data_IF_278807686119
#
_entry.id   IF_278807686119
#
_cell.length_a   1.000
_cell.length_b   1.000
_cell.length_c   1.000
_cell.angle_alpha   90.00
_cell.angle_beta   90.00
_cell.angle_gamma   90.00
#
_symmetry.space_group_name_H-M   'P 1'
#
loop_
_entity.id
_entity.type
_entity.pdbx_description
1 polymer ?
#
# COMPACT_ATOMS: atom_id res chain seq x y z
N UNK A 1 -2.17 -14.66 10.67
CA UNK A 1 -2.00 -12.93 11.10
C UNK A 1 -3.24 -12.66 11.90
N UNK A 2 -3.49 -11.97 13.21
CA UNK A 2 -4.30 -12.00 14.01
C UNK A 2 -5.30 -10.60 13.59
N UNK A 3 -3.88 -9.80 13.66
CA UNK A 3 -4.10 -8.11 13.43
C UNK A 3 -5.46 -7.94 12.12
N UNK A 4 -5.01 -8.78 11.13
CA UNK A 4 -5.69 -8.92 9.95
C UNK A 4 -7.21 -9.56 10.13
N UNK A 5 -7.12 -10.34 11.03
CA UNK A 5 -8.97 -11.28 10.92
C UNK A 5 -9.40 -10.11 11.74
N UNK A 6 -8.70 -9.38 12.68
CA UNK A 6 -9.47 -8.54 13.46
C UNK A 6 -9.90 -7.11 13.02
N UNK A 7 -8.90 -6.68 12.06
CA UNK A 7 -9.40 -5.84 11.47
C UNK A 7 -10.54 -5.74 10.51
N UNK A 8 -10.61 -7.07 9.57
CA UNK A 8 -11.49 -7.55 8.80
C UNK A 8 -12.94 -7.17 9.49
N UNK A 9 -12.93 -7.64 10.58
CA UNK A 9 -14.28 -7.81 11.67
C UNK A 9 -14.63 -7.04 11.75
N UNK A 10 -13.59 -6.02 12.13
CA UNK A 10 -14.01 -4.31 12.51
C UNK A 10 -14.48 -3.66 11.24
N UNK A 11 -13.98 -3.52 9.98
CA UNK A 11 -14.32 -3.82 8.79
C UNK A 11 -16.17 -3.85 8.75
N UNK A 12 -16.21 -5.50 8.53
CA UNK A 12 -17.66 -5.93 8.59
C UNK A 12 -18.71 -5.38 9.71
N UNK A 13 -18.41 -5.05 10.89
CA UNK A 13 -19.00 -4.41 11.95
C UNK A 13 -19.59 -3.21 11.68
N UNK A 14 -18.64 -2.19 10.84
CA UNK A 14 -19.52 -1.00 10.04
C UNK A 14 -20.05 -1.04 8.76
N UNK A 15 -20.24 -2.33 8.53
CA UNK A 15 -21.05 -2.38 7.17
C UNK A 15 -20.25 -2.45 6.01
N UNK A 16 -18.96 -2.82 6.16
CA UNK A 16 -18.20 -3.21 5.10
C UNK A 16 -17.74 -4.64 4.46
N UNK A 17 -18.54 -5.17 3.50
CA UNK A 17 -18.59 -6.78 3.15
C UNK A 17 -17.33 -6.88 2.51
N UNK A 18 -16.03 -6.64 2.85
CA UNK A 18 -14.86 -6.96 1.96
C UNK A 18 -14.36 -8.51 2.15
N UNK A 19 -15.15 -9.38 3.10
CA UNK A 19 -14.28 -10.88 2.95
C UNK A 19 -14.68 -11.34 1.15
N UNK A 20 -15.65 -10.76 0.98
CA UNK A 20 -16.54 -11.63 -0.40
C UNK A 20 -15.48 -10.60 -1.54
N UNK A 21 -14.69 -9.91 -1.69
CA UNK A 21 -13.75 -9.13 -2.11
C UNK A 21 -12.62 -9.79 -2.52
N UNK A 22 -12.22 -10.77 -1.48
CA UNK A 22 -10.78 -11.23 -1.11
C UNK A 22 -10.50 -12.05 -1.97
N UNK A 23 -9.68 -12.43 -2.87
CA UNK A 23 -8.69 -13.34 -3.48
C UNK A 23 -8.43 -14.60 -2.51
N UNK A 24 -8.55 -15.81 -2.60
CA UNK A 24 -7.73 -16.62 -2.38
C UNK A 24 -6.23 -16.34 -2.17
N UNK A 25 -5.51 -17.13 -1.13
CA UNK A 25 -3.93 -16.62 -0.53
C UNK A 25 -3.17 -17.14 -1.81
N UNK A 26 -2.23 -16.22 -1.61
CA UNK A 26 -0.92 -16.19 -3.05
C UNK A 26 -0.12 -17.52 -2.58
N UNK A 27 0.34 -18.45 -4.05
CA UNK A 27 0.51 -19.47 -4.05
C UNK A 27 2.32 -19.06 -3.78
N UNK A 28 2.99 -20.27 -3.89
CA UNK A 28 4.86 -19.81 -4.17
C UNK A 28 5.13 -19.60 -5.37
N UNK A 29 4.25 -19.87 -6.56
CA UNK A 29 4.62 -19.67 -7.65
C UNK A 29 4.47 -17.71 -8.19
N UNK A 30 3.36 -17.50 -7.22
CA UNK A 30 3.06 -16.09 -7.27
C UNK A 30 3.97 -14.93 -6.52
N UNK A 31 4.72 -16.10 -5.51
CA UNK A 31 5.73 -15.10 -4.49
C UNK A 31 6.77 -15.32 -5.72
N UNK A 32 7.24 -16.46 -6.23
CA UNK A 32 8.55 -16.48 -7.11
C UNK A 32 8.60 -15.82 -8.24
N UNK A 33 7.24 -15.48 -8.76
CA UNK A 33 7.14 -14.08 -9.94
C UNK A 33 7.32 -12.88 -9.57
N UNK A 34 6.74 -12.76 -8.58
CA UNK A 34 7.20 -11.50 -7.67
C UNK A 34 8.59 -11.11 -7.45
N UNK A 35 9.45 -11.82 -7.09
CA UNK A 35 10.77 -12.17 -7.04
C UNK A 35 11.61 -12.00 -8.63
N UNK A 36 10.90 -12.66 -8.98
CA UNK A 36 11.59 -13.05 -10.83
C UNK A 36 11.44 -11.42 -11.27
N UNK A 37 10.43 -11.27 -11.18
CA UNK A 37 10.09 -9.74 -12.13
C UNK A 37 10.84 -8.68 -11.30
N UNK A 38 10.36 -8.51 -9.85
CA UNK A 38 11.10 -6.52 -9.79
C UNK A 38 12.36 -7.00 -8.74
N UNK A 39 13.03 -8.20 -8.32
CA UNK A 39 13.80 -8.45 -7.59
C UNK A 39 13.99 -8.70 -6.36
N UNK A 40 12.82 -8.25 -5.44
CA UNK A 40 12.34 -8.13 -4.36
C UNK A 40 12.11 -9.09 -3.68
N UNK A 41 12.37 -8.87 -2.35
CA UNK A 41 11.97 -10.23 -1.31
C UNK A 41 11.23 -9.70 -0.30
N UNK A 42 10.37 -9.81 -0.31
CA UNK A 42 9.02 -9.42 0.72
C UNK A 42 9.65 -9.77 2.28
N UNK A 43 9.00 -8.96 3.09
CA UNK A 43 9.06 -9.34 4.31
C UNK A 43 8.02 -10.25 4.78
N UNK A 44 8.41 -11.11 5.84
CA UNK A 44 8.10 -12.30 6.17
C UNK A 44 6.49 -11.91 6.86
N UNK A 45 6.22 -10.81 7.28
CA UNK A 45 4.78 -10.38 7.46
C UNK A 45 4.11 -10.22 6.20
N UNK A 46 4.69 -8.96 5.57
CA UNK A 46 3.73 -9.34 4.22
C UNK A 46 3.67 -10.71 3.13
N UNK A 47 4.37 -11.59 3.32
CA UNK A 47 4.20 -12.54 2.95
C UNK A 47 3.04 -13.33 3.51
N UNK A 48 2.97 -13.50 4.62
CA UNK A 48 2.15 -13.96 5.27
C UNK A 48 0.36 -13.73 5.31
N UNK A 49 0.57 -11.91 4.84
CA UNK A 49 -0.45 -11.47 4.64
C UNK A 49 -1.11 -11.52 3.44
N UNK A 50 -0.16 -11.96 1.90
CA UNK A 50 -1.03 -12.64 0.85
C UNK A 50 -1.13 -13.89 0.68
N UNK A 51 -0.53 -14.45 1.23
CA UNK A 51 -1.13 -16.00 1.57
C UNK A 51 -2.24 -16.04 2.25
N UNK A 52 -2.77 -15.08 3.04
CA UNK A 52 -4.37 -14.80 3.53
C UNK A 52 -5.15 -14.20 2.37
N UNK A 53 -4.79 -14.19 1.66
CA UNK A 53 -5.01 -12.74 0.83
C UNK A 53 -4.43 -12.37 -0.30
N UNK A 54 -4.38 -12.67 -1.57
CA UNK A 54 -3.86 -12.31 -2.70
C UNK A 54 -4.75 -11.39 -3.27
N UNK A 55 -4.94 -10.08 -2.76
CA UNK A 55 -5.82 -9.12 -2.80
C UNK A 55 -7.44 -8.95 -2.82
N UNK A 56 -8.04 -7.87 -3.55
CA UNK A 56 -9.22 -8.14 -3.72
C UNK A 56 -9.52 -8.28 -5.27
N UNK A 57 -10.26 -9.19 -5.63
CA UNK A 57 -11.04 -9.51 -7.30
C UNK A 57 -11.68 -8.65 -7.66
N UNK A 58 -11.71 -8.15 -9.25
CA UNK A 58 -11.96 -7.51 -9.99
C UNK A 58 -11.36 -6.56 -10.69
N UNK A 59 -11.84 -5.92 -11.71
CA UNK A 59 -11.06 -4.60 -12.17
C UNK A 59 -11.12 -3.29 -11.23
N UNK A 60 -10.36 -2.39 -12.05
CA UNK A 60 -9.80 -1.09 -11.46
C UNK A 60 -11.29 -0.17 -10.84
N UNK A 61 -12.62 -0.90 -11.35
CA UNK A 61 -13.85 -0.04 -11.06
C UNK A 61 -14.64 -1.05 -10.07
N UNK A 62 -14.10 -0.07 -8.62
CA UNK A 62 -14.68 -0.76 -7.40
C UNK A 62 -15.07 0.55 -6.66
N UNK A 63 -16.53 0.28 -6.35
CA UNK A 63 -16.52 1.45 -5.45
C UNK A 63 -15.92 1.59 -4.10
N UNK A 64 -15.66 3.01 -3.68
CA UNK A 64 -14.96 2.83 -2.26
C UNK A 64 -15.67 2.22 -1.25
N UNK A 65 -16.52 1.91 -1.17
CA UNK A 65 -17.37 0.71 -0.14
C UNK A 65 -16.77 -0.64 -0.20
N UNK A 66 -16.06 -0.92 -0.82
CA UNK A 66 -15.56 -2.50 -1.05
C UNK A 66 -14.20 -2.13 -0.87
N UNK A 67 -13.06 -1.29 -0.54
CA UNK A 67 -11.85 -1.39 -0.23
C UNK A 67 -11.48 -1.86 1.48
N UNK A 68 -10.58 -2.86 1.14
CA UNK A 68 -9.81 -2.99 2.21
C UNK A 68 -9.20 -2.10 3.48
N UNK A 69 -8.32 -1.30 2.62
CA UNK A 69 -7.38 -0.15 3.06
C UNK A 69 -8.26 0.92 3.11
N UNK A 70 -8.44 1.92 3.97
CA UNK A 70 -9.17 3.33 3.92
C UNK A 70 -8.79 3.92 2.54
N UNK A 71 -9.46 3.87 1.76
CA UNK A 71 -9.78 4.61 -0.17
C UNK A 71 -8.82 3.99 -0.93
N UNK A 72 -8.14 2.90 -0.21
CA UNK A 72 -7.32 2.18 -1.25
C UNK A 72 -7.29 0.69 -1.51
N UNK A 73 -7.81 0.10 -2.57
CA UNK A 73 -7.87 -1.44 -2.99
C UNK A 73 -6.57 -1.96 -2.82
N UNK A 74 -6.60 -3.18 -1.74
CA UNK A 74 -5.69 -4.12 -1.75
C UNK A 74 -5.18 -4.62 -3.31
N UNK A 75 -4.22 -4.84 -3.61
CA UNK A 75 -4.21 -5.39 -5.18
C UNK A 75 -3.11 -6.41 -4.87
N UNK A 76 -3.85 -7.45 -5.59
CA UNK A 76 -3.63 -8.75 -5.94
C UNK A 76 -1.76 -8.52 -6.48
N UNK A 77 -1.14 -10.03 -6.21
CA UNK A 77 0.69 -9.52 -6.42
C UNK A 77 1.11 -9.41 -8.19
N UNK A 78 0.17 -10.01 -8.57
CA UNK A 78 0.07 -9.68 -10.26
C UNK A 78 -0.15 -8.24 -10.50
N UNK A 79 -0.99 -7.42 -9.82
CA UNK A 79 -1.17 -6.07 -10.03
C UNK A 79 -0.21 -5.57 -9.12
N UNK A 80 0.20 -5.33 -8.29
CA UNK A 80 1.62 -5.01 -7.50
C UNK A 80 2.57 -4.96 -8.26
N UNK A 81 2.80 -6.40 -9.37
CA UNK A 81 3.98 -6.16 -9.99
C UNK A 81 3.53 -5.42 -11.15
N UNK A 82 2.74 -5.01 -11.73
CA UNK A 82 1.69 -4.72 -13.02
C UNK A 82 2.36 -2.90 -12.55
N UNK A 83 1.54 -2.46 -11.47
CA UNK A 83 1.74 -1.45 -10.90
C UNK A 83 3.85 -1.16 -10.47
N UNK A 84 4.57 -1.75 -10.49
CA UNK A 84 5.60 -1.79 -9.50
C UNK A 84 6.42 -1.68 -11.44
N UNK A 85 6.50 -2.39 -12.19
CA UNK A 85 6.77 -1.84 -13.53
C UNK A 85 6.29 -0.52 -14.20
N UNK A 86 4.97 -0.28 -14.18
CA UNK A 86 4.34 1.00 -14.62
C UNK A 86 5.28 2.24 -14.08
N UNK A 87 6.01 2.07 -12.56
CA UNK A 87 6.48 3.23 -12.12
C UNK A 87 8.31 3.12 -12.30
N UNK A 88 8.60 1.91 -12.60
CA UNK A 88 9.70 1.55 -13.51
C UNK A 88 9.86 1.90 -14.73
N UNK A 89 8.93 1.96 -15.71
CA UNK A 89 9.01 2.62 -16.75
C UNK A 89 9.05 4.12 -16.61
N UNK A 90 8.15 4.43 -16.03
CA UNK A 90 8.13 5.66 -16.11
C UNK A 90 9.45 6.53 -15.29
N UNK A 91 10.29 5.95 -14.25
CA UNK A 91 11.48 6.12 -13.96
C UNK A 91 12.53 6.42 -15.04
N UNK A 92 12.63 5.17 -16.00
CA UNK A 92 13.16 5.16 -17.15
C UNK A 92 13.03 5.89 -17.93
N UNK A 93 11.70 6.39 -18.36
CA UNK A 93 11.23 7.49 -19.29
C UNK A 93 11.74 9.13 -18.86
N UNK A 94 11.63 9.11 -17.67
CA UNK A 94 12.10 10.43 -17.14
C UNK A 94 13.63 10.59 -16.87
N UNK A 95 14.08 9.93 -16.52
CA UNK A 95 15.76 9.63 -16.49
C UNK A 95 15.65 10.02 -15.09
N UNK A 96 16.79 10.11 -14.57
CA UNK A 96 17.53 10.56 -13.66
C UNK A 96 17.42 12.52 -12.75
N UNK A 97 17.09 13.48 -14.15
CA UNK A 97 16.92 14.33 -14.02
C UNK A 97 15.32 14.68 -14.39
N UNK A 98 14.27 14.25 -14.80
CA UNK A 98 13.19 14.34 -14.95
C UNK A 98 12.46 13.95 -13.61
N UNK A 99 12.67 12.15 -12.99
CA UNK A 99 12.90 11.99 -11.23
C UNK A 99 12.84 13.07 -10.19
N UNK A 100 14.11 13.76 -10.49
CA UNK A 100 14.71 15.05 -9.59
C UNK A 100 14.05 15.81 -9.74
N UNK A 101 13.66 16.14 -10.78
CA UNK A 101 12.07 17.67 -10.67
C UNK A 101 11.07 17.29 -9.85
N UNK A 102 10.37 15.93 -10.49
CA UNK A 102 9.08 15.74 -9.95
C UNK A 102 9.54 15.49 -7.88
N UNK A 103 10.33 15.10 -7.68
CA UNK A 103 11.36 14.97 -6.38
C UNK A 103 10.85 16.59 -5.56
N UNK A 104 11.08 17.27 -6.33
CA UNK A 104 11.48 18.90 -5.95
C UNK A 104 10.28 19.39 -4.92
N UNK A 105 9.17 18.60 -5.20
CA UNK A 105 7.79 18.52 -4.60
C UNK A 105 7.72 18.16 -3.22
N UNK A 106 8.68 17.11 -3.26
CA UNK A 106 8.33 15.76 -2.62
C UNK A 106 8.90 15.96 -0.85
N UNK A 107 8.35 16.00 0.17
CA UNK A 107 8.94 16.37 1.76
C UNK A 107 8.64 15.20 2.50
N UNK A 108 9.68 15.19 3.37
CA UNK A 108 9.68 14.05 4.69
C UNK A 108 9.36 14.68 5.82
N UNK A 109 8.81 14.70 6.27
CA UNK A 109 9.10 15.10 7.96
C UNK A 109 10.11 14.56 8.89
N UNK A 110 10.61 15.02 9.86
CA UNK A 110 11.68 14.29 10.81
C UNK A 110 10.63 13.46 11.53
N UNK A 111 10.82 12.18 12.49
CA UNK A 111 12.05 11.60 12.20
C UNK A 111 12.44 10.39 11.01
N UNK A 112 10.93 10.70 9.90
CA UNK A 112 10.71 9.70 9.09
C UNK A 112 11.52 9.07 8.05
N UNK A 113 11.70 7.66 7.89
CA UNK A 113 12.94 6.46 7.38
C UNK A 113 12.81 6.25 6.58
N UNK A 114 12.19 7.08 4.91
CA UNK A 114 12.22 6.79 3.83
C UNK A 114 12.58 8.47 3.22
N UNK A 115 13.35 7.44 2.17
CA UNK A 115 13.80 8.34 0.92
C UNK A 115 12.99 9.17 0.38
N UNK A 116 13.64 10.60 0.54
CA UNK A 116 12.99 12.20 0.00
C UNK A 116 12.95 11.96 -1.68
N UNK A 117 12.51 10.81 -2.12
CA UNK A 117 12.13 10.87 -3.67
C UNK A 117 10.76 10.59 -4.12
N UNK A 118 10.87 10.73 -5.49
CA UNK A 118 9.51 10.48 -6.61
C UNK A 118 8.82 9.42 -6.33
N UNK A 119 9.83 7.94 -6.60
CA UNK A 119 9.59 6.97 -6.77
C UNK A 119 11.18 5.92 -6.85
N UNK A 120 11.05 4.89 -6.23
CA UNK A 120 12.64 4.13 -6.31
C UNK A 120 12.22 2.84 -6.61
N UNK A 121 13.01 1.85 -6.81
CA UNK A 121 12.48 0.22 -7.37
C UNK A 121 12.57 -0.43 -5.90
N UNK A 122 13.17 -0.12 -5.25
CA UNK A 122 12.81 -0.56 -3.82
C UNK A 122 11.24 -0.54 -3.02
N UNK A 123 10.58 0.30 -3.42
CA UNK A 123 9.11 0.40 -3.04
C UNK A 123 7.89 -0.47 -3.87
N UNK A 124 7.35 -0.95 -3.28
CA UNK A 124 6.43 -1.74 -4.20
C UNK A 124 4.90 -1.79 -3.51
N UNK A 125 4.14 -1.01 -4.61
CA UNK A 125 2.79 -0.98 -4.37
C UNK A 125 1.70 -1.88 -3.89
N UNK A 126 1.18 -1.62 -3.27
CA UNK A 126 0.35 -2.94 -2.43
C UNK A 126 -0.98 -2.62 -2.57
N UNK A 127 -1.26 -1.14 -2.80
CA UNK A 127 -2.84 -0.54 -3.04
C UNK A 127 -2.32 0.32 -4.14
N UNK A 128 -3.87 0.59 -4.49
CA UNK A 128 -4.46 2.02 -5.26
C UNK A 128 -5.69 2.47 -4.98
N UNK A 129 -5.42 3.48 -5.34
CA UNK A 129 -6.80 4.94 -5.06
C UNK A 129 -7.81 4.50 -6.11
N UNK A 130 -6.97 4.38 -7.32
CA UNK A 130 -7.19 4.94 -8.67
C UNK A 130 -7.29 6.13 -9.01
N UNK A 131 -6.48 7.03 -8.79
CA UNK A 131 -5.68 8.48 -9.03
C UNK A 131 -4.20 7.87 -9.38
N UNK A 132 -3.42 6.91 -8.65
CA UNK A 132 -1.96 6.59 -9.30
C UNK A 132 -1.63 6.50 -7.24
N UNK A 133 -2.23 6.76 -6.35
CA UNK A 133 -1.46 7.23 -5.17
C UNK A 133 -1.43 5.56 -4.53
N UNK A 134 -0.88 4.81 -3.65
CA UNK A 134 -0.66 3.85 -3.01
C UNK A 134 -0.38 4.33 -1.91
N UNK A 135 -0.51 3.04 -0.71
CA UNK A 135 0.30 2.79 0.45
C UNK A 135 1.01 1.68 -0.23
N UNK A 136 2.30 1.48 0.47
CA UNK A 136 3.51 1.01 -0.17
C UNK A 136 4.44 0.32 0.32
N UNK A 137 5.13 -0.91 0.11
CA UNK A 137 5.98 -1.33 1.00
C UNK A 137 7.51 -1.00 0.73
N UNK A 138 8.43 -0.70 1.25
CA UNK A 138 9.35 0.46 1.16
C UNK A 138 10.71 -1.25 2.08
N UNK A 139 11.26 -1.63 0.64
CA UNK A 139 12.22 -2.48 1.40
C UNK A 139 13.67 -2.26 1.69
N UNK A 140 14.06 -0.93 1.25
CA UNK A 140 15.35 -0.21 0.58
C UNK A 140 15.10 1.08 1.65
N UNK A 141 14.69 1.05 3.57
CA UNK A 141 14.54 2.05 4.20
C UNK A 141 15.83 2.86 4.26
N UNK A 142 16.06 4.18 4.53
CA UNK A 142 17.04 5.07 5.02
C UNK A 142 17.68 4.55 6.33
N UNK A 143 18.65 5.08 7.03
CA UNK A 143 19.75 4.22 8.10
C UNK A 143 18.48 4.37 9.23
N UNK A 144 18.35 3.73 10.12
CA UNK A 144 17.38 3.54 11.08
C UNK A 144 16.03 2.95 10.97
N UNK A 145 15.45 3.05 9.58
CA UNK A 145 14.20 2.42 8.80
C UNK A 145 14.02 0.78 9.69
N UNK A 146 12.85 0.23 9.07
CA UNK A 146 12.78 -1.08 8.75
C UNK A 146 12.63 -1.64 7.67
N UNK A 147 12.97 -2.73 7.62
CA UNK A 147 13.11 -2.95 6.12
C UNK A 147 11.77 -3.86 5.61
N UNK A 148 10.64 -3.78 4.90
CA UNK A 148 9.22 -3.81 4.96
C UNK A 148 8.09 -3.01 5.73
N UNK A 149 8.86 -1.49 6.21
CA UNK A 149 7.87 -0.53 6.20
C UNK A 149 7.29 0.12 5.82
N UNK A 150 5.86 0.68 5.94
CA UNK A 150 4.41 1.01 5.19
C UNK A 150 4.84 2.33 5.16
N UNK A 151 4.78 2.61 3.82
CA UNK A 151 4.84 4.41 3.14
C UNK A 151 3.45 4.57 2.64
N UNK A 152 3.30 5.66 2.46
CA UNK A 152 2.59 6.42 1.31
C UNK A 152 3.21 6.72 0.30
N UNK A 153 3.11 6.43 -0.85
CA UNK A 153 3.71 7.22 -2.18
C UNK A 153 1.92 7.66 -3.53
N UNK A 154 2.77 8.52 -4.37
CA UNK A 154 1.86 8.84 -5.51
C UNK A 154 2.23 10.09 -5.89
N UNK A 155 1.43 10.01 -7.18
CA UNK A 155 1.43 11.49 -7.78
C UNK A 155 0.96 12.81 -6.87
N UNK A 156 -0.29 12.59 -5.64
CA UNK A 156 -0.54 13.40 -5.14
C UNK A 156 0.06 13.48 -3.62
N UNK A 157 1.09 12.55 -3.19
CA UNK A 157 1.27 12.43 -1.91
C UNK A 157 2.71 12.73 -2.21
N UNK A 158 2.66 14.45 -2.11
CA UNK A 158 3.77 15.16 -1.80
C UNK A 158 4.35 14.67 -0.62
N UNK A 159 4.50 14.40 0.64
CA UNK A 159 4.56 14.44 2.03
C UNK A 159 4.65 12.62 2.07
N UNK A 160 6.25 12.64 2.00
CA UNK A 160 6.61 10.63 2.29
C UNK A 160 6.38 10.68 3.87
N UNK A 161 5.92 9.57 4.02
CA UNK A 161 5.77 9.15 5.57
C UNK A 161 5.78 7.74 5.57
N UNK A 162 6.22 7.08 6.79
CA UNK A 162 5.70 6.25 7.17
C UNK A 162 5.23 5.73 7.86
N UNK A 163 4.05 4.92 7.54
CA UNK A 163 2.83 4.87 7.95
C UNK A 163 2.54 4.07 9.06
N UNK A 164 3.69 2.82 9.09
CA UNK A 164 3.74 1.78 10.37
C UNK A 164 5.41 1.22 10.19
N UNK A 165 6.03 0.81 10.74
CA UNK A 165 7.39 -0.48 10.67
C UNK A 165 7.12 -1.40 9.91
N UNK A 166 5.78 -1.62 9.74
CA UNK A 166 5.80 -3.51 8.55
C UNK A 166 3.71 -3.18 8.51
N UNK A 167 3.62 -4.45 8.09
CA UNK A 167 2.23 -4.48 7.81
C UNK A 167 1.03 -4.97 9.02
N UNK A 168 1.82 -5.53 9.80
CA UNK A 168 1.26 -6.27 11.35
C UNK A 168 1.17 -5.28 11.89
N UNK A 169 2.17 -3.98 11.97
CA UNK A 169 1.48 -2.72 13.02
C UNK A 169 0.68 -1.63 12.08
N UNK A 170 0.94 -1.60 11.05
CA UNK A 170 0.05 -0.89 10.28
C UNK A 170 -1.43 -1.30 10.28
N UNK A 171 -2.08 -2.99 10.16
CA UNK A 171 -3.49 -3.27 10.40
C UNK A 171 -3.34 -3.35 11.54
N UNK A 172 -2.87 -3.63 12.73
CA UNK A 172 -3.36 -3.27 14.24
C UNK A 172 -3.61 -1.71 14.59
N UNK A 173 -3.05 -0.67 13.88
CA UNK A 173 -3.44 0.96 13.77
C UNK A 173 -4.74 1.22 13.46
N UNK A 174 -4.88 0.04 12.08
CA UNK A 174 -6.19 0.41 12.02
C UNK A 174 -7.37 0.11 12.83
N UNK A 175 -7.12 -1.22 13.00
CA UNK A 175 -7.92 -1.65 13.88
C UNK A 175 -8.38 -0.91 15.00
N UNK A 176 -7.05 -0.19 16.00
CA UNK A 176 -7.47 0.72 16.93
C UNK A 176 -8.11 2.23 16.45
N UNK A 177 -7.84 2.50 15.90
CA UNK A 177 -8.50 4.18 15.66
C UNK A 177 -9.70 4.29 15.15
N UNK A 178 -10.53 5.34 15.68
CA UNK A 178 -11.85 5.10 15.04
C UNK A 178 -12.10 5.42 13.95
N UNK A 179 -13.34 4.64 12.97
CA UNK A 179 -13.73 4.93 11.71
C UNK A 179 -14.25 6.24 12.13
N UNK A 180 -13.86 7.70 11.64
CA UNK A 180 -14.95 8.35 10.74
C UNK A 180 -15.58 7.95 9.54
N UNK A 181 -16.95 8.77 9.46
CA UNK A 181 -17.33 8.82 8.18
C UNK A 181 -18.43 9.75 7.90
N UNK A 182 -17.11 10.58 6.99
CA UNK A 182 -17.76 12.13 6.63
C UNK A 182 -18.52 11.43 5.70
N UNK A 183 -19.64 12.47 5.04
CA UNK A 183 -20.81 12.02 4.27
C UNK A 183 -20.40 13.28 3.02
N UNK A 184 -19.62 12.75 2.16
CA UNK A 184 -19.56 13.81 1.29
C UNK A 184 -20.29 13.03 -0.02
N UNK A 185 -21.22 13.67 -0.43
CA UNK A 185 -22.19 12.85 -1.72
C UNK A 185 -22.51 11.57 -1.16
N UNK A 186 -22.42 11.34 0.36
CA UNK A 186 -23.29 10.01 0.39
C UNK A 186 -21.80 8.72 0.67
N UNK A 187 -20.87 9.20 0.60
CA UNK A 187 -19.69 7.86 0.59
C UNK A 187 -19.55 8.05 1.83
N UNK A 188 -18.31 7.75 2.16
CA UNK A 188 -18.02 6.97 3.81
C UNK A 188 -16.31 7.07 3.28
N UNK A 189 -15.37 8.38 4.37
CA UNK A 189 -14.13 8.48 4.25
C UNK A 189 -13.24 8.30 5.24
N UNK A 190 -12.60 7.26 5.21
CA UNK A 190 -11.27 8.12 6.42
C UNK A 190 -9.78 7.82 5.57
N UNK A 191 -9.00 8.66 5.68
CA UNK A 191 -7.57 8.89 5.31
C UNK A 191 -6.33 7.80 6.08
N UNK A 192 -5.40 7.25 5.18
CA UNK A 192 -4.33 7.04 6.39
C UNK A 192 -3.53 8.07 6.86
N UNK A 193 -3.37 8.93 6.22
CA UNK A 193 -2.06 9.99 7.06
C UNK A 193 -3.00 10.67 8.23
N UNK A 194 -4.27 9.66 8.82
CA UNK A 194 -4.85 10.24 10.22
C UNK A 194 -4.34 8.78 11.39
N UNK A 195 -3.56 7.92 10.54
CA UNK A 195 -2.66 6.87 11.34
C UNK A 195 -1.55 7.55 11.74
N UNK A 196 -0.95 8.38 11.40
CA UNK A 196 0.60 8.36 11.94
C UNK A 196 0.70 10.18 12.89
#
# INVERSE_FOLDING_TARGET
MESWHHWLDKLEANGFAVRGSLKAGATDADFAALKRETGLTLPAELEALYRLADGQAGDRSYSATAYVFPQYRFLPLELAIAEWRFWQEVAEQEGAHGMAEHAEAVTVPEPEKVACEYWIPGWLPITLDGGGNSIAVDTVPLDGGTHGQIIIMGPDEDERRVLAPGIDAYLQALAAAELEFESHDGERHWDVRGLT
#
